data_IF_433798130803
#
_entry.id   IF_433798130803
#
_cell.length_a   1.000
_cell.length_b   1.000
_cell.length_c   1.000
_cell.angle_alpha   90.00
_cell.angle_beta   90.00
_cell.angle_gamma   90.00
#
_symmetry.space_group_name_H-M   'P 1'
#
loop_
_entity.id
_entity.type
_entity.pdbx_description
1 polymer ?
#
# COMPACT_ATOMS: atom_id res chain seq x y z
N UNK A 1 7.37 6.73 4.29
CA UNK A 1 6.70 7.24 2.82
C UNK A 1 5.24 7.96 3.64
N UNK A 2 5.21 9.13 2.97
CA UNK A 2 3.85 10.09 3.34
C UNK A 2 3.10 9.96 2.35
N UNK A 3 2.27 9.15 2.21
CA UNK A 3 1.12 8.73 1.14
C UNK A 3 0.23 9.70 1.01
N UNK A 4 -0.10 10.67 2.34
CA UNK A 4 -1.26 11.71 2.60
C UNK A 4 -0.56 13.23 1.66
N UNK A 5 1.07 13.27 1.13
CA UNK A 5 1.28 14.54 0.19
C UNK A 5 0.49 14.17 -0.87
N UNK A 6 0.08 12.75 -1.48
CA UNK A 6 0.76 12.58 -2.26
C UNK A 6 -0.90 13.18 -3.22
N UNK A 7 -0.37 13.57 -4.65
CA UNK A 7 -1.57 14.60 -4.79
C UNK A 7 -2.10 14.12 -6.71
N UNK A 8 -2.94 14.28 -6.95
CA UNK A 8 -3.62 13.66 -7.98
C UNK A 8 -2.85 14.86 -8.98
N UNK A 9 -2.48 13.96 -9.99
CA UNK A 9 -1.82 14.83 -11.87
C UNK A 9 -3.04 14.97 -12.81
N UNK A 10 -3.42 16.51 -12.77
CA UNK A 10 -4.83 16.47 -13.90
C UNK A 10 -6.00 15.78 -13.29
N UNK A 11 -6.75 15.05 -13.86
CA UNK A 11 -8.09 15.27 -13.54
C UNK A 11 -8.03 13.60 -13.26
N UNK A 12 -8.09 12.83 -12.60
CA UNK A 12 -8.12 11.15 -12.52
C UNK A 12 -9.28 11.17 -12.37
N UNK A 13 -10.05 10.29 -12.56
CA UNK A 13 -11.13 9.31 -12.12
C UNK A 13 -10.76 8.20 -11.35
N UNK A 14 -11.22 8.14 -9.58
CA UNK A 14 -11.34 7.46 -8.95
C UNK A 14 -12.39 6.13 -8.71
N UNK A 15 -11.63 4.95 -8.38
CA UNK A 15 -12.05 3.89 -7.98
C UNK A 15 -11.47 2.89 -7.00
N UNK A 16 -12.65 2.11 -6.37
CA UNK A 16 -12.55 1.15 -5.32
C UNK A 16 -12.97 1.39 -4.09
N UNK A 17 -13.18 0.41 -2.85
CA UNK A 17 -13.84 0.16 -2.29
C UNK A 17 -13.16 1.53 -1.46
N UNK A 18 -11.66 1.65 -1.37
CA UNK A 18 -10.91 2.80 -0.46
C UNK A 18 -12.02 4.36 0.00
N UNK A 19 -12.35 4.49 -1.51
CA UNK A 19 -13.51 5.44 -1.50
C UNK A 19 -14.67 5.78 -0.49
N UNK A 20 -15.23 4.43 -0.26
CA UNK A 20 -16.57 3.99 0.69
C UNK A 20 -15.65 4.47 2.05
N UNK A 21 -14.52 3.57 2.20
CA UNK A 21 -13.76 2.99 3.71
C UNK A 21 -13.75 4.87 4.33
N UNK A 22 -13.16 5.61 3.48
CA UNK A 22 -12.42 6.82 3.66
C UNK A 22 -13.26 8.64 2.63
N UNK A 23 -14.47 8.15 2.85
CA UNK A 23 -15.51 8.98 2.01
C UNK A 23 -14.98 10.52 2.45
N UNK A 24 -14.74 11.03 4.00
CA UNK A 24 -14.69 12.11 4.15
C UNK A 24 -13.24 13.08 3.16
N UNK A 25 -12.19 11.69 3.46
CA UNK A 25 -10.89 12.07 2.33
C UNK A 25 -11.05 12.45 1.10
N UNK A 26 -12.14 11.30 0.33
CA UNK A 26 -12.55 11.32 -1.01
C UNK A 26 -14.06 12.14 -1.07
N UNK A 27 -14.35 13.49 -0.81
CA UNK A 27 -15.86 13.78 -1.12
C UNK A 27 -15.90 13.67 -2.50
N UNK A 28 -14.90 14.15 -3.11
CA UNK A 28 -15.39 14.16 -5.03
C UNK A 28 -16.17 12.68 -5.57
N UNK A 29 -15.92 11.73 -4.74
CA UNK A 29 -16.48 10.39 -5.07
C UNK A 29 -15.98 9.96 -5.88
N UNK A 30 -16.41 8.87 -6.91
CA UNK A 30 -16.11 7.53 -7.61
C UNK A 30 -16.64 6.75 -7.85
N UNK A 31 -15.96 5.30 -8.74
CA UNK A 31 -16.86 4.19 -8.49
C UNK A 31 -16.15 3.55 -7.92
N UNK A 32 -16.86 3.41 -6.25
CA UNK A 32 -15.87 2.75 -5.09
C UNK A 32 -16.64 1.18 -5.31
N UNK A 33 -17.29 0.56 -6.26
CA UNK A 33 -17.35 -0.86 -6.38
C UNK A 33 -16.91 -1.53 -6.69
N UNK A 34 -16.00 -0.58 -7.77
CA UNK A 34 -15.09 -1.29 -9.23
C UNK A 34 -13.76 -2.31 -8.22
N UNK A 35 -13.58 -3.25 -8.21
CA UNK A 35 -12.66 -4.39 -8.01
C UNK A 35 -11.52 -4.83 -8.74
N UNK A 36 -10.57 -5.00 -8.56
CA UNK A 36 -9.70 -5.54 -9.75
C UNK A 36 -10.39 -7.28 -10.14
N UNK A 37 -9.70 -7.09 -11.44
CA UNK A 37 -10.55 -8.33 -12.13
C UNK A 37 -9.78 -9.36 -13.11
N UNK A 38 -9.73 -10.57 -13.00
CA UNK A 38 -9.15 -11.48 -13.94
C UNK A 38 -8.43 -10.49 -15.43
N UNK A 39 -9.87 -10.73 -15.56
CA UNK A 39 -9.47 -9.80 -17.59
C UNK A 39 -8.39 -8.56 -17.28
N UNK A 40 -8.95 -7.44 -17.17
CA UNK A 40 -7.96 -6.18 -16.71
C UNK A 40 -6.46 -7.03 -16.40
N UNK A 41 -6.74 -8.18 -15.29
CA UNK A 41 -5.14 -8.32 -15.31
C UNK A 41 -4.40 -9.02 -16.35
N UNK A 42 -5.12 -10.41 -16.97
CA UNK A 42 -4.38 -10.58 -18.03
C UNK A 42 -4.00 -9.27 -19.15
N UNK A 43 -4.59 -8.46 -19.42
CA UNK A 43 -4.86 -7.59 -20.37
C UNK A 43 -3.34 -6.88 -19.74
N UNK A 44 -2.89 -6.47 -18.76
CA UNK A 44 -2.19 -5.62 -18.44
C UNK A 44 -1.09 -6.78 -18.33
N UNK A 45 -1.12 -7.82 -17.86
CA UNK A 45 -0.27 -9.09 -18.21
C UNK A 45 0.72 -9.19 -19.52
N UNK A 46 -0.31 -9.54 -21.24
CA UNK A 46 0.02 -9.33 -21.83
C UNK A 46 0.55 -8.07 -22.44
N UNK A 47 0.78 -7.36 -22.25
CA UNK A 47 1.66 -5.84 -22.37
C UNK A 47 2.55 -6.15 -21.65
N UNK A 48 2.95 -6.33 -19.94
CA UNK A 48 4.19 -7.01 -19.58
C UNK A 48 4.46 -7.74 -20.35
N UNK A 49 4.25 -8.91 -20.36
CA UNK A 49 4.62 -10.08 -21.95
C UNK A 49 5.81 -9.58 -22.86
N UNK A 50 4.89 -8.87 -23.34
CA UNK A 50 4.76 -7.94 -24.78
C UNK A 50 6.48 -7.36 -24.38
N UNK A 51 6.76 -6.75 -23.35
CA UNK A 51 8.07 -6.22 -22.92
C UNK A 51 9.02 -6.51 -22.40
N UNK A 52 8.63 -7.97 -22.20
CA UNK A 52 9.99 -8.77 -21.68
C UNK A 52 10.25 -9.04 -19.66
N UNK A 53 8.69 -8.33 -19.27
CA UNK A 53 9.16 -8.03 -18.05
C UNK A 53 8.11 -9.28 -17.59
N UNK A 54 9.02 -10.34 -17.41
CA UNK A 54 8.60 -11.71 -16.55
C UNK A 54 9.55 -12.34 -15.98
N UNK A 55 8.74 -12.72 -14.57
CA UNK A 55 9.74 -13.47 -13.41
C UNK A 55 9.61 -14.90 -13.35
N UNK A 56 10.38 -15.44 -12.88
CA UNK A 56 10.11 -16.99 -12.56
C UNK A 56 9.03 -17.78 -11.56
N UNK A 57 8.86 -18.76 -11.37
CA UNK A 57 7.77 -18.51 -10.47
C UNK A 57 8.42 -18.67 -9.10
N UNK A 58 9.41 -18.28 -8.84
CA UNK A 58 10.04 -18.68 -7.16
C UNK A 58 10.52 -16.99 -7.53
N UNK A 59 10.83 -15.92 -8.09
CA UNK A 59 10.69 -14.78 -8.04
C UNK A 59 9.06 -13.92 -7.94
N UNK A 60 8.00 -15.06 -8.26
CA UNK A 60 6.65 -14.28 -7.80
C UNK A 60 6.32 -14.13 -6.30
N UNK A 61 6.66 -13.03 -6.00
CA UNK A 61 6.35 -12.98 -4.43
C UNK A 61 5.34 -11.54 -4.27
N UNK A 62 4.48 -11.45 -2.88
CA UNK A 62 3.72 -10.34 -3.07
C UNK A 62 4.38 -9.21 -3.03
N UNK A 63 3.48 -7.61 -3.04
CA UNK A 63 3.96 -6.73 -2.88
C UNK A 63 3.77 -6.30 -1.51
N UNK A 64 5.19 -5.54 -0.60
CA UNK A 64 4.79 -5.25 0.65
C UNK A 64 4.71 -3.80 0.70
N UNK A 65 3.57 -3.59 1.44
CA UNK A 65 3.78 -1.69 1.24
C UNK A 65 3.69 -0.98 2.47
N UNK A 66 3.65 -1.92 3.34
CA UNK A 66 4.34 -1.30 4.90
C UNK A 66 6.13 -1.74 5.82
N UNK A 67 6.88 -0.54 5.03
CA UNK A 67 7.95 -1.04 6.53
C UNK A 67 7.89 -1.21 7.70
N UNK A 68 8.52 -2.30 8.03
CA UNK A 68 9.12 -2.50 9.92
C UNK A 68 7.66 -2.81 10.35
N UNK A 69 6.70 -3.57 9.90
CA UNK A 69 5.20 -3.68 11.15
C UNK A 69 6.00 -4.48 12.37
N UNK A 70 7.11 -5.02 12.44
CA UNK A 70 7.73 -5.72 13.38
C UNK A 70 8.90 -4.99 14.46
N UNK A 71 8.93 -4.42 15.64
CA UNK A 71 10.23 -4.43 15.90
C UNK A 71 11.19 -5.36 16.19
N UNK A 72 12.38 -4.93 15.63
CA UNK A 72 13.14 -5.85 16.13
C UNK A 72 13.47 -6.90 17.31
N UNK A 73 14.14 -7.01 17.98
CA UNK A 73 14.68 -7.83 19.94
C UNK A 73 15.37 -6.62 20.31
N UNK A 74 16.54 -6.26 19.69
CA UNK A 74 17.22 -4.93 19.99
C UNK A 74 16.22 -3.45 20.28
N UNK A 75 15.36 -3.22 19.32
CA UNK A 75 14.74 -2.27 19.10
C UNK A 75 13.30 -1.85 20.12
N UNK A 76 12.93 -3.44 20.81
CA UNK A 76 12.34 -3.91 21.86
C UNK A 76 13.06 -3.52 22.84
N UNK A 77 14.09 -3.85 23.04
CA UNK A 77 14.84 -3.63 24.66
C UNK A 77 15.16 -2.30 24.58
N UNK A 78 15.39 -1.34 24.07
CA UNK A 78 15.53 0.20 23.47
C UNK A 78 14.34 0.83 23.96
N UNK A 79 13.46 0.23 23.71
CA UNK A 79 12.05 1.28 24.05
C UNK A 79 11.64 0.80 25.52
N UNK A 80 12.04 -0.46 26.31
CA UNK A 80 11.56 -1.04 27.43
C UNK A 80 12.53 0.14 28.30
N UNK A 81 13.95 0.54 28.06
CA UNK A 81 14.30 0.92 28.67
C UNK A 81 14.17 2.51 28.99
N UNK A 82 14.14 3.21 27.67
CA UNK A 82 13.20 4.31 27.18
C UNK A 82 12.08 4.40 28.37
N UNK A 83 11.06 3.63 28.22
CA UNK A 83 9.44 4.06 29.05
C UNK A 83 10.32 3.39 30.47
N UNK A 84 11.24 2.87 31.31
CA UNK A 84 11.68 2.85 32.50
C UNK A 84 12.08 4.02 33.14
N UNK A 85 12.83 4.88 31.89
CA UNK A 85 13.72 5.93 32.91
C UNK A 85 12.73 7.00 32.86
N UNK A 86 11.37 7.16 31.68
CA UNK A 86 9.79 8.14 32.31
C UNK A 86 9.27 8.00 33.02
N UNK A 87 9.17 6.25 33.52
CA UNK A 87 7.99 6.34 34.64
C UNK A 87 9.05 6.63 35.55
N UNK A 88 10.01 7.00 35.80
CA UNK A 88 10.85 7.26 37.52
C UNK A 88 10.75 8.33 38.03
N UNK A 89 10.17 9.81 37.05
CA UNK A 89 10.03 10.81 37.94
C UNK A 89 8.60 11.34 38.46
#
# INVERSE_FOLDING_TARGET
>A
SAPEAVRPQGAPVACGNGLSAYAEAFAGGGFAEVMPHAEQVAQLAAIALAAGRKVTAAEAQPLYLRNKIAYTQAERRDMAAAKAAEGGA
#
